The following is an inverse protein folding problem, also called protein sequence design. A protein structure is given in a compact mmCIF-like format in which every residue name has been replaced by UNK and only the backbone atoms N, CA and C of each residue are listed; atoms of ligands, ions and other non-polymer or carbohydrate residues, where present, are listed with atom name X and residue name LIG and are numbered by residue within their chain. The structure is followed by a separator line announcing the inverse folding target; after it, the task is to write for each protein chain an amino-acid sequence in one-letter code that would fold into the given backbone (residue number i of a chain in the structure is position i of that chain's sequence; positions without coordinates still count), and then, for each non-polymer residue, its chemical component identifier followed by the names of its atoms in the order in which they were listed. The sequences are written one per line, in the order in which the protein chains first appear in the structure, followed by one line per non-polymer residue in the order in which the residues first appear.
data_IF_155816547200
#
_entry.id   IF_155816547200
#
_cell.length_a   1.000
_cell.length_b   1.000
_cell.length_c   1.000
_cell.angle_alpha   90.00
_cell.angle_beta   90.00
_cell.angle_gamma   90.00
#
_symmetry.space_group_name_H-M   'P 1'
#
loop_
_entity.id
_entity.type
_entity.pdbx_description
1 polymer ?
#
# COMPACT_ATOMS: atom_id res chain seq x y z
N UNK A 1 1.33 -20.11 -12.45
CA UNK A 1 -0.28 -19.37 -11.97
C UNK A 1 -0.10 -19.41 -10.48
N UNK A 2 -0.33 -18.65 -9.72
CA UNK A 2 -0.84 -19.04 -8.23
C UNK A 2 -1.50 -19.49 -8.02
N UNK A 3 -1.40 -20.81 -7.15
CA UNK A 3 -2.54 -21.91 -6.65
C UNK A 3 -3.38 -21.11 -5.56
N UNK A 4 -4.72 -20.38 -5.73
CA UNK A 4 -5.27 -20.26 -4.86
C UNK A 4 -6.39 -21.28 -3.94
N UNK A 5 -6.37 -21.17 -2.51
CA UNK A 5 -7.19 -22.00 -2.33
C UNK A 5 -8.36 -22.10 -2.59
N UNK A 6 -9.03 -23.25 -2.52
CA UNK A 6 -10.54 -23.32 -3.54
C UNK A 6 -11.86 -22.29 -2.96
N UNK A 7 -11.61 -22.37 -1.44
CA UNK A 7 -12.51 -21.33 -1.34
C UNK A 7 -12.52 -19.87 -1.48
N UNK A 8 -11.00 -19.40 -2.06
CA UNK A 8 -10.70 -18.36 -2.64
C UNK A 8 -11.13 -18.04 -4.07
N UNK A 9 -10.73 -18.90 -4.39
CA UNK A 9 -11.35 -19.22 -6.05
C UNK A 9 -12.85 -19.05 -6.42
N UNK A 10 -13.45 -19.95 -4.88
CA UNK A 10 -15.09 -19.65 -5.50
C UNK A 10 -15.65 -18.01 -5.04
N UNK A 11 -15.00 -17.63 -4.22
CA UNK A 11 -15.45 -16.00 -3.50
C UNK A 11 -14.95 -15.38 -5.19
N UNK A 12 -13.69 -15.53 -5.82
CA UNK A 12 -13.34 -14.36 -6.68
C UNK A 12 -14.67 -14.78 -8.18
N UNK A 13 -15.21 -15.97 -8.29
CA UNK A 13 -16.02 -16.31 -8.94
C UNK A 13 -17.10 -15.49 -9.12
N UNK A 14 -17.71 -15.47 -7.58
CA UNK A 14 -18.73 -15.28 -7.49
C UNK A 14 -18.68 -13.62 -7.26
N UNK A 15 -17.32 -13.24 -7.01
CA UNK A 15 -17.68 -11.32 -7.44
C UNK A 15 -17.22 -11.11 -8.80
N UNK A 16 -16.88 -11.81 -9.98
CA UNK A 16 -17.05 -11.68 -11.25
C UNK A 16 -18.55 -12.12 -11.65
N UNK A 17 -19.21 -13.59 -11.26
CA UNK A 17 -20.49 -13.26 -11.85
C UNK A 17 -21.03 -12.22 -11.23
N UNK A 18 -20.79 -11.51 -10.18
CA UNK A 18 -21.86 -10.04 -9.63
C UNK A 18 -21.80 -9.27 -10.21
N UNK A 19 -20.53 -8.94 -10.48
CA UNK A 19 -20.26 -8.14 -12.01
C UNK A 19 -21.15 -8.17 -13.18
N UNK A 20 -20.70 -9.09 -13.31
CA UNK A 20 -21.69 -9.57 -14.71
C UNK A 20 -22.99 -9.32 -14.62
N UNK A 21 -23.73 -9.64 -13.45
CA UNK A 21 -25.32 -9.57 -13.35
C UNK A 21 -25.43 -8.20 -12.83
N UNK A 22 -24.67 -7.15 -12.53
CA UNK A 22 -25.17 -5.83 -12.43
C UNK A 22 -24.64 -5.59 -13.81
N UNK A 23 -23.54 -5.29 -14.90
CA UNK A 23 -23.33 -5.12 -15.85
C UNK A 23 -24.82 -5.66 -16.79
N UNK A 24 -25.67 -6.68 -16.51
CA UNK A 24 -27.02 -6.79 -17.43
C UNK A 24 -28.07 -5.97 -16.95
N UNK A 25 -28.14 -6.16 -15.85
CA UNK A 25 -29.43 -5.25 -14.62
C UNK A 25 -28.93 -3.70 -14.86
N UNK A 26 -28.20 -3.50 -15.47
CA UNK A 26 -27.77 -1.72 -16.05
C UNK A 26 -28.46 -1.67 -17.40
N UNK A 27 -27.66 -2.82 -18.10
CA UNK A 27 -28.01 -2.62 -19.61
C UNK A 27 -29.74 -2.65 -19.51
N UNK A 28 -30.78 -3.71 -18.90
CA UNK A 28 -32.16 -3.84 -18.83
C UNK A 28 -32.63 -2.63 -18.51
N UNK A 29 -32.54 -1.93 -17.51
CA UNK A 29 -32.72 -0.72 -17.11
C UNK A 29 -32.69 0.74 -17.70
N UNK A 30 -31.56 0.50 -18.55
CA UNK A 30 -31.19 1.16 -19.29
C UNK A 30 -32.27 1.17 -20.85
N UNK A 31 -31.93 -0.06 -21.21
CA UNK A 31 -33.02 -0.31 -22.29
C UNK A 31 -34.71 0.32 -21.93
N UNK A 32 -35.01 -0.13 -20.77
CA UNK A 32 -36.55 0.22 -20.00
C UNK A 32 -36.86 1.41 -19.98
N UNK A 33 -35.71 2.63 -19.87
CA UNK A 33 -35.56 3.98 -19.54
C UNK A 33 -36.10 5.02 -21.07
N UNK A 34 -34.78 4.20 -22.22
CA UNK A 34 -34.97 4.44 -23.06
C UNK A 34 -36.37 4.16 -23.81
N UNK A 35 -37.01 3.05 -23.90
CA UNK A 35 -38.47 2.51 -24.27
C UNK A 35 -39.44 3.41 -23.77
N UNK A 36 -39.21 3.93 -22.17
CA UNK A 36 -40.60 4.87 -21.85
C UNK A 36 -39.94 6.17 -22.35
N UNK A 37 -38.67 6.69 -23.13
CA UNK A 37 -38.65 8.09 -22.76
C UNK A 37 -39.02 7.89 -24.21
N UNK A 38 -39.15 7.01 -25.50
CA UNK A 38 -39.37 6.86 -26.45
C UNK A 38 -41.06 7.06 -26.43
N UNK A 39 -41.86 6.43 -25.58
CA UNK A 39 -43.21 6.28 -25.91
C UNK A 39 -44.11 7.59 -25.38
N UNK A 40 -43.12 8.42 -24.50
CA UNK A 40 -43.22 9.87 -23.94
C UNK A 40 -43.57 10.79 -24.92
N UNK A 41 -43.10 10.29 -26.01
CA UNK A 41 -43.28 11.19 -27.51
C UNK A 41 -44.59 11.22 -27.61
N UNK A 42 -44.92 10.41 -28.02
CA UNK A 42 -46.74 9.90 -28.28
C UNK A 42 -47.45 9.60 -27.46
N UNK A 43 -47.31 9.89 -26.36
CA UNK A 43 -48.28 10.15 -24.99
C UNK A 43 -49.09 10.84 -25.15
N UNK A 44 -50.69 10.85 -24.75
CA UNK A 44 -51.31 11.82 -23.86
C UNK A 44 -50.95 12.53 -23.09
N UNK A 45 -51.30 13.85 -22.98
CA UNK A 45 -51.02 14.77 -21.69
C UNK A 45 -51.46 14.66 -20.59
N UNK A 46 -52.71 13.54 -20.47
CA UNK A 46 -52.54 12.74 -18.80
C UNK A 46 -51.75 11.66 -18.23
N UNK A 47 -50.76 11.22 -19.39
CA UNK A 47 -50.28 10.17 -18.88
C UNK A 47 -48.34 10.77 -19.15
N UNK A 48 -48.03 12.03 -19.27
CA UNK A 48 -46.97 12.30 -19.10
C UNK A 48 -46.36 12.55 -17.90
N UNK A 49 -47.14 13.19 -16.83
CA UNK A 49 -46.59 13.23 -15.38
C UNK A 49 -46.20 12.08 -14.76
N UNK A 50 -46.76 10.29 -15.70
CA UNK A 50 -46.72 9.49 -14.84
C UNK A 50 -45.54 9.01 -15.12
N UNK A 51 -44.76 9.49 -16.26
CA UNK A 51 -43.75 8.79 -17.22
C UNK A 51 -43.08 9.63 -16.76
N UNK A 52 -43.01 11.12 -16.22
CA UNK A 52 -41.76 11.37 -15.99
C UNK A 52 -41.21 10.63 -14.65
N UNK A 53 -42.13 10.76 -13.77
CA UNK A 53 -41.95 10.21 -12.44
C UNK A 53 -41.09 8.81 -12.61
N UNK A 54 -41.89 7.61 -13.45
CA UNK A 54 -41.23 6.73 -13.85
C UNK A 54 -39.73 6.76 -14.77
N UNK A 55 -39.50 7.62 -15.50
CA UNK A 55 -38.55 7.75 -16.04
C UNK A 55 -37.31 8.16 -14.82
N UNK A 56 -37.71 9.55 -13.71
CA UNK A 56 -36.73 9.68 -12.70
C UNK A 56 -36.38 8.58 -11.71
N UNK A 57 -37.56 7.84 -11.62
CA UNK A 57 -37.45 6.39 -10.65
C UNK A 57 -36.09 5.62 -11.77
N UNK A 58 -36.33 5.26 -12.88
CA UNK A 58 -35.51 4.66 -13.80
C UNK A 58 -33.79 5.18 -13.55
N UNK A 59 -33.98 6.29 -13.98
CA UNK A 59 -32.54 6.89 -13.76
C UNK A 59 -31.67 7.22 -12.65
N UNK A 60 -32.48 7.24 -11.23
CA UNK A 60 -31.74 7.32 -10.58
C UNK A 60 -31.13 5.58 -10.63
N UNK A 61 -32.16 4.65 -10.30
CA UNK A 61 -31.58 3.29 -9.76
C UNK A 61 -30.79 3.19 -11.02
N UNK A 62 -30.61 3.52 -12.24
CA UNK A 62 -29.82 2.98 -13.19
C UNK A 62 -28.13 3.83 -12.67
N UNK A 63 -28.12 5.18 -12.49
CA UNK A 63 -27.17 5.96 -11.47
C UNK A 63 -26.51 4.63 -10.60
N UNK A 64 -27.68 4.73 -9.46
CA UNK A 64 -27.17 3.59 -8.39
C UNK A 64 -26.69 2.20 -8.85
N UNK A 65 -26.93 1.32 -9.54
CA UNK A 65 -26.51 0.21 -10.33
C UNK A 65 -25.09 0.36 -11.30
N UNK A 66 -24.86 1.56 -12.00
CA UNK A 66 -23.53 1.60 -12.56
C UNK A 66 -22.45 2.21 -11.65
N UNK A 67 -22.86 2.90 -10.78
CA UNK A 67 -21.79 3.14 -9.30
C UNK A 67 -21.31 2.05 -8.89
N UNK A 68 -22.60 0.84 -8.76
CA UNK A 68 -22.33 -0.63 -8.42
C UNK A 68 -21.57 -1.60 -8.64
N UNK A 69 -21.44 -1.55 -10.14
CA UNK A 69 -21.33 -2.10 -11.53
C UNK A 69 -19.97 -1.70 -11.42
N UNK A 70 -19.00 -0.42 -11.53
CA UNK A 70 -17.70 0.43 -11.24
C UNK A 70 -17.22 -0.19 -10.75
N UNK A 71 -17.73 -0.06 -9.59
CA UNK A 71 -16.69 -0.14 -8.26
C UNK A 71 -16.59 -1.88 -8.28
N UNK A 72 -17.45 -2.58 -7.74
CA UNK A 72 -16.97 -4.06 -8.00
C UNK A 72 -16.44 -4.58 -9.52
N UNK A 73 -16.63 -4.16 -10.62
CA UNK A 73 -15.19 -4.38 -11.72
C UNK A 73 -13.55 -3.87 -11.42
N UNK A 74 -13.88 -2.76 -10.94
CA UNK A 74 -12.73 -1.85 -10.34
C UNK A 74 -12.08 -2.49 -9.35
N UNK A 75 -12.91 -3.31 -8.47
CA UNK A 75 -12.13 -4.27 -7.05
C UNK A 75 -11.61 -5.41 -8.07
N UNK A 76 -12.60 -6.42 -8.61
CA UNK A 76 -12.06 -7.31 -9.26
C UNK A 76 -11.03 -6.75 -10.29
N UNK A 77 -10.72 -6.57 -11.20
CA UNK A 77 -9.52 -6.03 -11.48
C UNK A 77 -8.41 -6.22 -10.77
N UNK A 78 -8.37 -4.94 -9.79
CA UNK A 78 -7.29 -5.26 -8.68
C UNK A 78 -6.77 -6.35 -8.24
N UNK A 79 -7.88 -7.42 -7.46
CA UNK A 79 -8.03 -8.37 -7.46
C UNK A 79 -7.10 -9.52 -8.66
N UNK A 80 -7.63 -9.51 -9.66
CA UNK A 80 -6.95 -10.09 -10.31
C UNK A 80 -5.69 -9.57 -10.59
N UNK A 81 -4.88 -8.24 -11.28
CA UNK A 81 -3.86 -7.56 -10.71
C UNK A 81 -2.86 -7.63 -9.95
N UNK A 82 -3.17 -8.17 -8.83
CA UNK A 82 -2.65 -8.50 -7.84
C UNK A 82 -1.83 -9.64 -7.70
N UNK A 83 -2.99 -10.90 -8.05
CA UNK A 83 -2.60 -12.33 -8.37
C UNK A 83 -1.42 -12.23 -9.30
N UNK A 84 -1.41 -11.54 -10.27
CA UNK A 84 -0.58 -11.64 -11.33
C UNK A 84 0.65 -11.64 -10.70
N UNK A 85 1.11 -10.61 -10.03
CA UNK A 85 2.35 -9.78 -9.32
C UNK A 85 2.66 -10.95 -7.78
N UNK A 86 1.50 -11.17 -6.89
CA UNK A 86 1.81 -12.26 -5.83
C UNK A 86 2.38 -13.78 -6.47
N UNK A 87 3.46 -13.29 -5.16
CA UNK A 87 4.51 -14.49 -5.34
C UNK A 87 4.09 -15.41 -3.89
N UNK A 88 4.43 -16.67 -3.30
CA UNK A 88 4.47 -17.33 -2.29
C UNK A 88 3.47 -18.22 -2.17
N UNK A 89 3.07 -19.38 -1.55
CA UNK A 89 1.98 -20.09 -1.40
C UNK A 89 0.76 -19.26 -0.08
N UNK A 90 -0.74 -19.59 -0.92
CA UNK A 90 -1.65 -18.82 0.21
C UNK A 90 -2.67 -19.91 0.99
N UNK A 91 -2.36 -20.25 2.09
CA UNK A 91 -3.52 -20.32 2.75
C UNK A 91 -5.03 -19.72 3.00
N UNK A 92 -6.31 -19.89 3.68
CA UNK A 92 -7.32 -19.87 3.83
C UNK A 92 -7.48 -18.71 5.44
N UNK A 93 -7.25 -17.70 5.35
CA UNK A 93 -6.61 -16.91 7.10
C UNK A 93 -7.82 -17.38 7.58
N UNK A 94 -7.88 -17.38 8.99
CA UNK A 94 -8.65 -17.38 9.98
C UNK A 94 -9.60 -17.11 10.17
N UNK A 95 -10.79 -17.30 9.72
CA UNK A 95 -12.44 -16.40 9.98
C UNK A 95 -12.22 -15.39 11.08
N UNK A 96 -12.79 -14.36 10.84
CA UNK A 96 -12.45 -13.38 11.68
C UNK A 96 -13.80 -13.32 12.54
N UNK A 97 -13.71 -12.86 14.26
CA UNK A 97 -14.51 -13.89 15.04
C UNK A 97 -15.42 -12.25 15.34
N UNK A 98 -15.15 -11.20 14.50
CA UNK A 98 -16.03 -10.16 14.00
C UNK A 98 -17.66 -10.47 14.18
N UNK A 99 -18.40 -10.79 15.36
CA UNK A 99 -19.79 -10.42 15.34
C UNK A 99 -20.37 -9.12 15.73
N UNK A 100 -21.32 -8.82 15.34
CA UNK A 100 -22.15 -7.83 15.56
C UNK A 100 -22.61 -7.73 16.34
N UNK A 101 -23.52 -8.78 17.47
CA UNK A 101 -23.52 -9.05 19.07
C UNK A 101 -22.96 -8.14 20.15
N UNK A 102 -21.82 -8.07 19.82
CA UNK A 102 -20.53 -7.94 21.12
C UNK A 102 -21.04 -6.26 21.36
N UNK A 103 -21.04 -5.50 20.49
CA UNK A 103 -21.32 -4.22 20.57
C UNK A 103 -22.28 -3.72 20.33
N UNK A 104 -23.58 -4.15 19.99
CA UNK A 104 -24.99 -3.72 19.71
C UNK A 104 -25.18 -2.53 18.94
N UNK A 105 -24.11 -2.75 17.97
CA UNK A 105 -24.16 -1.46 16.59
C UNK A 105 -25.42 -2.57 15.47
N UNK A 106 -25.72 -1.98 13.84
CA UNK A 106 -25.94 -2.03 13.21
C UNK A 106 -24.38 -2.85 12.03
N UNK A 107 -24.29 -3.72 11.10
CA UNK A 107 -23.64 -3.85 10.40
C UNK A 107 -23.07 -3.11 9.94
N UNK A 108 -23.69 -2.06 9.23
CA UNK A 108 -23.38 -0.52 8.67
C UNK A 108 -22.51 0.11 9.48
N UNK A 109 -23.40 0.15 10.82
CA UNK A 109 -22.37 1.23 11.83
C UNK A 109 -20.80 0.39 12.16
N UNK A 110 -21.15 -0.86 12.47
CA UNK A 110 -20.19 -1.82 12.66
C UNK A 110 -18.64 -1.37 11.71
N UNK A 111 -18.98 -1.65 10.36
CA UNK A 111 -18.32 -1.90 9.35
C UNK A 111 -17.89 0.19 9.00
N UNK A 112 -18.88 1.27 9.11
CA UNK A 112 -18.31 2.53 9.51
C UNK A 112 -17.00 2.84 10.08
N UNK A 113 -17.25 2.00 11.87
CA UNK A 113 -16.40 2.40 12.67
C UNK A 113 -14.98 1.50 12.26
N UNK A 114 -15.04 0.10 11.23
CA UNK A 114 -13.94 -0.11 11.45
C UNK A 114 -13.04 0.65 10.13
N UNK A 115 -13.35 1.03 9.16
CA UNK A 115 -13.21 1.95 8.29
C UNK A 115 -12.53 3.30 8.69
N UNK A 116 -12.94 4.09 9.76
CA UNK A 116 -12.43 4.79 10.25
C UNK A 116 -11.29 4.68 11.10
N UNK A 117 -11.30 3.03 12.00
CA UNK A 117 -9.86 3.00 12.27
C UNK A 117 -8.85 2.58 11.03
N UNK A 118 -9.79 1.90 10.28
CA UNK A 118 -8.34 1.42 8.83
C UNK A 118 -7.88 2.60 8.12
N UNK A 119 -8.85 3.88 8.29
CA UNK A 119 -8.17 4.82 7.71
C UNK A 119 -7.05 5.84 8.52
N UNK A 120 -7.43 5.32 9.89
CA UNK A 120 -6.41 5.76 10.62
C UNK A 120 -5.14 5.03 11.68
N UNK A 121 -4.91 3.97 10.90
CA UNK A 121 -4.10 3.21 10.99
C UNK A 121 -3.02 3.39 9.91
N UNK A 122 -3.77 3.29 8.42
CA UNK A 122 -2.78 3.92 7.61
C UNK A 122 -2.84 5.26 7.06
N UNK A 123 -3.26 6.38 7.88
CA UNK A 123 -1.95 7.61 8.25
C UNK A 123 -1.02 7.22 8.97
N UNK A 124 -1.01 6.47 10.51
CA UNK A 124 -0.05 6.51 10.97
C UNK A 124 1.25 5.35 10.20
N UNK A 125 0.51 4.80 9.23
CA UNK A 125 1.22 4.16 8.59
C UNK A 125 2.33 4.99 7.59
N UNK A 126 1.63 6.16 6.89
CA UNK A 126 2.06 6.97 6.49
C UNK A 126 3.49 8.11 7.34
N UNK A 127 2.98 8.38 8.66
CA UNK A 127 3.30 8.88 9.23
C UNK A 127 4.57 8.30 9.60
N UNK A 128 5.03 6.91 10.47
CA UNK A 128 5.64 6.05 10.31
C UNK A 128 6.94 6.17 9.00
N UNK A 129 6.66 5.94 7.95
CA UNK A 129 7.12 5.77 6.74
C UNK A 129 7.87 7.29 6.50
N UNK A 130 7.35 8.56 7.08
CA UNK A 130 7.65 9.56 6.98
C UNK A 130 9.17 10.35 8.03
N UNK A 131 8.86 9.35 9.11
CA UNK A 131 9.93 9.64 10.47
C UNK A 131 11.13 10.03 9.76
N UNK A 132 12.08 10.97 10.56
CA UNK A 132 13.25 10.99 10.51
C UNK A 132 13.94 9.77 10.84
N UNK A 133 15.28 10.13 11.04
CA UNK A 133 16.34 9.33 11.67
C UNK A 133 16.63 9.95 12.65
N UNK A 134 16.88 9.54 14.30
CA UNK A 134 17.66 9.94 15.37
C UNK A 134 18.62 10.78 14.73
N UNK A 135 19.21 12.19 15.41
CA UNK A 135 20.13 12.98 15.30
C UNK A 135 21.85 11.84 15.56
N UNK A 136 21.25 10.84 16.13
CA UNK A 136 22.37 9.92 16.45
C UNK A 136 22.94 9.19 14.85
N UNK A 137 21.99 8.60 14.57
CA UNK A 137 22.30 8.12 13.51
C UNK A 137 22.60 8.81 12.40
N UNK A 138 22.07 10.12 12.19
CA UNK A 138 22.50 10.88 11.46
C UNK A 138 24.02 11.64 11.54
N UNK A 139 24.34 11.47 12.94
CA UNK A 139 26.06 11.89 13.19
C UNK A 139 26.60 11.05 12.49
N UNK A 140 26.04 9.25 12.69
CA UNK A 140 26.91 8.20 12.60
C UNK A 140 26.71 8.09 10.87
N UNK A 141 25.66 8.48 10.35
CA UNK A 141 26.21 8.56 8.50
C UNK A 141 26.95 9.53 8.27
N UNK A 142 27.25 11.05 8.98
CA UNK A 142 28.18 11.73 8.98
C UNK A 142 29.25 11.54 8.94
N UNK A 143 29.42 10.80 9.88
CA UNK A 143 30.83 10.06 10.03
C UNK A 143 31.23 8.86 8.96
N UNK A 144 30.50 8.07 8.91
CA UNK A 144 30.66 7.15 7.74
C UNK A 144 31.05 8.29 6.48
N UNK A 145 30.25 8.76 5.86
CA UNK A 145 30.60 9.69 4.71
C UNK A 145 31.83 10.74 4.89
N UNK A 146 32.03 11.32 5.83
CA UNK A 146 33.50 11.95 6.11
C UNK A 146 34.80 10.41 5.97
N UNK A 147 34.82 9.42 6.34
CA UNK A 147 35.58 8.31 5.92
C UNK A 147 35.63 7.49 4.79
N UNK A 148 34.12 7.66 4.32
CA UNK A 148 34.82 7.19 2.80
C UNK A 148 35.52 8.77 1.57
N UNK A 149 35.10 9.93 1.58
CA UNK A 149 35.63 10.75 1.10
C UNK A 149 36.55 10.91 1.85
N UNK A 150 37.60 10.84 3.08
CA UNK A 150 38.89 10.52 3.10
C UNK A 150 40.09 9.90 2.28
N UNK A 151 39.11 8.41 1.90
CA UNK A 151 39.65 7.44 1.66
C UNK A 151 40.16 7.75 -0.31
N UNK A 152 38.95 8.34 -0.17
CA UNK A 152 38.34 9.08 -1.72
C UNK A 152 39.67 9.94 -2.08
N UNK A 153 39.60 11.21 -0.99
CA UNK A 153 40.46 12.48 -1.19
C UNK A 153 41.50 12.19 -0.80
N UNK A 154 42.02 10.89 -0.56
CA UNK A 154 43.87 10.75 -0.82
C UNK A 154 44.43 11.08 -1.96
N UNK A 155 45.59 12.34 -1.87
CA UNK A 155 46.34 12.07 -3.19
C UNK A 155 47.36 10.86 -3.56
N UNK A 156 47.57 11.31 -5.03
CA UNK A 156 48.26 10.07 -5.79
C UNK A 156 49.50 10.87 -5.28
N UNK A 157 50.84 10.25 -4.37
CA UNK A 157 51.96 10.96 -4.50
C UNK A 157 52.58 9.89 -5.28
N UNK A 158 53.55 10.43 -6.37
CA UNK A 158 54.17 10.41 -7.01
C UNK A 158 55.53 10.67 -7.44
N UNK A 159 56.79 10.19 -7.24
CA UNK A 159 58.53 10.52 -7.24
C UNK A 159 59.29 9.74 -8.01
N UNK A 160 59.76 10.20 -8.79
CA UNK A 160 60.54 9.68 -9.69
C UNK A 160 62.18 9.90 -10.06
N UNK A 161 63.38 9.34 -10.54
CA UNK A 161 64.56 9.68 -10.18
C UNK A 161 64.30 11.03 -11.62
N UNK A 162 64.81 12.12 -11.10
CA UNK A 162 64.94 13.20 -11.95
C UNK A 162 63.30 14.33 -12.38
N UNK A 163 62.37 13.74 -11.17
CA UNK A 163 61.19 14.50 -11.57
C UNK A 163 61.02 15.12 -10.72
N UNK A 164 60.27 16.25 -10.28
CA UNK A 164 60.00 17.04 -9.02
C UNK A 164 58.92 16.19 -8.11
N UNK A 165 58.79 15.96 -7.05
CA UNK A 165 57.86 15.50 -6.13
C UNK A 165 56.30 15.87 -6.57
N UNK A 166 55.21 15.04 -6.64
CA UNK A 166 54.21 15.68 -7.63
C UNK A 166 53.04 14.90 -6.16
N UNK A 167 51.85 15.90 -5.73
CA UNK A 167 50.93 14.90 -5.30
C UNK A 167 49.30 15.55 -6.04
N UNK A 168 48.72 14.44 -6.46
CA UNK A 168 48.03 14.65 -7.33
C UNK A 168 46.46 14.31 -6.34
N UNK A 169 45.67 15.37 -6.56
CA UNK A 169 44.14 15.19 -5.61
C UNK A 169 42.91 15.07 -6.62
N UNK A 170 43.76 14.80 -7.55
CA UNK A 170 42.60 14.52 -8.87
C UNK A 170 41.72 13.01 -8.82
N UNK A 171 40.70 13.38 -8.25
CA UNK A 171 39.55 12.07 -8.33
C UNK A 171 39.38 11.63 -9.79
N UNK A 172 39.48 10.60 -10.51
CA UNK A 172 38.39 10.43 -11.76
C UNK A 172 36.96 9.97 -11.24
N UNK A 173 36.31 10.87 -11.77
CA UNK A 173 34.88 11.25 -11.77
C UNK A 173 34.22 9.90 -13.18
N UNK A 174 33.50 9.29 -12.62
CA UNK A 174 33.20 8.61 -13.96
C UNK A 174 32.47 9.02 -14.73
N UNK A 175 33.09 9.37 -15.97
CA UNK A 175 32.27 10.03 -16.82
C UNK A 175 32.70 11.73 -16.93
N UNK A 176 33.46 11.79 -16.42
CA UNK A 176 33.99 13.62 -16.46
C UNK A 176 35.01 13.29 -17.45
N UNK A 177 35.70 14.36 -18.37
CA UNK A 177 36.25 14.47 -19.33
C UNK A 177 37.64 14.89 -19.01
N UNK A 178 37.33 15.85 -17.98
CA UNK A 178 38.18 16.43 -17.16
C UNK A 178 38.63 16.06 -15.90
N UNK A 179 39.92 15.84 -14.90
CA UNK A 179 39.85 15.72 -13.50
C UNK A 179 39.36 16.88 -12.78
N UNK A 180 38.43 16.51 -11.67
CA UNK A 180 37.69 17.81 -11.04
C UNK A 180 38.35 17.09 -9.91
N UNK A 181 38.97 18.81 -8.67
CA UNK A 181 39.42 18.58 -7.80
C UNK A 181 37.95 18.13 -6.93
N UNK A 182 37.71 17.53 -5.97
CA UNK A 182 36.70 16.96 -4.69
C UNK A 182 37.10 18.06 -3.78
N UNK A 183 36.78 19.13 -3.18
CA UNK A 183 37.48 20.15 -2.35
C UNK A 183 36.69 19.22 -0.97
N UNK A 184 35.23 18.01 -1.20
CA UNK A 184 35.14 17.84 -0.43
C UNK A 184 35.99 16.89 0.25
N UNK A 185 36.20 15.82 -0.61
CA UNK A 185 37.07 14.72 -0.30
C UNK A 185 38.26 15.17 0.24
N UNK A 186 39.17 16.09 -0.47
CA UNK A 186 40.42 16.83 -0.40
C UNK A 186 40.51 17.31 1.51
N UNK A 187 39.11 18.03 1.80
CA UNK A 187 38.84 18.76 2.78
C UNK A 187 38.99 16.81 4.00
N UNK A 188 38.63 16.20 3.98
CA UNK A 188 37.87 15.14 4.58
C UNK A 188 39.33 14.41 4.94
N UNK A 189 40.44 14.04 3.69
CA UNK A 189 41.63 14.06 3.81
C UNK A 189 42.45 14.56 4.59
N UNK A 190 42.30 15.78 4.40
CA UNK A 190 42.91 16.90 5.22
C UNK A 190 43.38 16.87 6.83
N UNK A 191 42.16 16.54 7.25
CA UNK A 191 41.15 17.06 8.55
C UNK A 191 40.00 16.42 8.95
N UNK A 192 40.15 15.16 8.75
CA UNK A 192 38.55 14.11 9.23
C UNK A 192 37.88 14.75 10.27
N UNK A 193 38.46 15.09 11.23
CA UNK A 193 37.93 15.54 12.86
C UNK A 193 37.33 16.36 12.67
N UNK A 194 38.05 17.24 12.15
CA UNK A 194 37.61 18.57 11.75
C UNK A 194 35.91 19.16 10.86
N UNK A 195 36.08 18.26 10.18
CA UNK A 195 35.14 18.48 8.89
C UNK A 195 33.80 17.71 9.34
N UNK A 196 34.13 16.29 10.30
CA UNK A 196 33.03 15.58 11.18
C UNK A 196 32.32 16.46 12.46
N UNK A 197 33.32 17.14 12.89
CA UNK A 197 32.93 18.19 14.47
C UNK A 197 31.57 18.80 13.39
N UNK A 198 32.27 19.79 12.59
CA UNK A 198 31.58 20.76 12.06
C UNK A 198 30.17 20.14 11.49
N UNK A 199 30.12 19.01 10.90
CA UNK A 199 28.73 18.38 10.27
C UNK A 199 27.60 18.12 11.54
N UNK A 200 28.65 17.59 12.97
CA UNK A 200 27.98 17.06 14.36
C UNK A 200 27.08 18.84 14.31
N UNK A 201 28.06 19.62 14.55
CA UNK A 201 27.24 21.09 15.06
C UNK A 201 26.28 21.67 13.94
N UNK A 202 26.61 21.23 12.87
CA UNK A 202 25.14 21.71 11.86
C UNK A 202 23.91 21.01 11.85
N UNK A 203 24.28 19.53 12.57
CA UNK A 203 23.35 18.78 12.64
C UNK A 203 22.66 18.94 13.87
N UNK A 204 22.91 19.36 14.86
CA UNK A 204 22.44 19.65 16.21
C UNK A 204 21.49 20.93 15.85
N UNK A 205 22.28 22.21 14.83
CA UNK A 205 21.48 23.19 14.80
C UNK A 205 20.03 22.56 14.53
N UNK A 206 19.95 21.92 13.52
CA UNK A 206 18.45 21.65 12.72
C UNK A 206 17.49 21.10 13.77
N UNK A 207 16.28 21.88 13.06
CA UNK A 207 14.68 21.54 13.79
C UNK A 207 14.81 20.00 14.23
N UNK A 208 14.29 19.83 15.37
CA UNK A 208 14.17 17.81 15.94
C UNK A 208 12.71 18.03 15.42
N UNK A 209 12.44 16.96 14.45
CA UNK A 209 11.27 16.68 13.79
C UNK A 209 10.47 15.87 14.63
N UNK A 210 9.45 15.72 14.85
CA UNK A 210 8.39 15.69 15.67
C UNK A 210 8.13 14.05 16.01
N UNK A 211 8.50 12.99 15.04
CA UNK A 211 9.13 11.47 15.10
C UNK A 211 10.31 11.45 14.16
N UNK A 212 11.13 10.86 14.81
CA UNK A 212 12.34 10.11 14.95
C UNK A 212 12.17 8.83 14.99
N UNK A 213 12.59 7.78 14.33
CA UNK A 213 12.54 6.46 14.52
C UNK A 213 13.79 6.02 13.67
N UNK A 214 14.67 4.92 14.16
CA UNK A 214 15.81 4.61 14.02
C UNK A 214 15.14 3.33 12.68
N UNK A 215 15.72 2.99 11.59
CA UNK A 215 15.26 2.43 10.60
C UNK A 215 14.92 0.98 10.70
N UNK A 216 15.86 0.49 12.09
CA UNK A 216 15.25 -1.24 12.43
C UNK A 216 13.61 -1.34 13.27
N UNK A 217 13.65 -0.03 13.93
CA UNK A 217 12.07 0.42 14.53
C UNK A 217 10.82 0.95 13.89
N UNK A 218 11.33 1.81 12.47
CA UNK A 218 10.47 2.25 11.49
C UNK A 218 10.22 0.73 10.75
N UNK A 219 11.06 -0.27 10.33
CA UNK A 219 10.44 -1.50 9.85
C UNK A 219 9.96 -2.46 10.55
N UNK A 220 10.07 -2.65 12.26
CA UNK A 220 9.29 -3.43 12.74
C UNK A 220 8.07 -2.85 13.14
N UNK A 221 7.73 -1.39 13.14
CA UNK A 221 6.36 -0.15 13.27
C UNK A 221 5.52 -1.11 12.17
N UNK A 222 6.50 -0.57 10.91
CA UNK A 222 5.20 -0.56 9.35
C UNK A 222 4.77 -2.09 9.64
N UNK A 223 5.87 -3.38 9.80
CA UNK A 223 5.28 -4.41 9.66
C UNK A 223 4.15 -5.10 10.80
N UNK A 224 4.25 -4.09 12.05
CA UNK A 224 2.68 -4.02 12.52
C UNK A 224 1.78 -3.68 12.38
N UNK A 225 2.33 -2.16 11.76
CA UNK A 225 1.05 -1.77 11.51
C UNK A 225 0.29 -2.57 10.10
N UNK A 226 1.12 -3.11 8.84
CA UNK A 226 0.32 -3.76 7.71
C UNK A 226 -0.30 -5.31 8.51
N UNK A 227 0.22 -5.42 9.51
CA UNK A 227 -0.35 -7.01 9.70
C UNK A 227 -1.73 -6.13 10.52
N UNK A 228 -1.94 -5.06 11.44
CA UNK A 228 -3.08 -4.89 11.79
C UNK A 228 -3.99 -4.09 10.83
N UNK A 229 -3.81 -3.40 9.59
CA UNK A 229 -4.45 -3.01 9.21
C UNK A 229 -4.72 -4.54 8.06
N UNK A 230 -4.25 -5.23 7.95
CA UNK A 230 -4.59 -6.37 7.11
C UNK A 230 -5.89 -7.05 7.95
N UNK A 231 -6.03 -7.17 9.48
CA UNK A 231 -6.64 -7.59 10.24
C UNK A 231 -7.97 -7.05 10.54
N UNK A 232 -8.04 -5.53 10.39
CA UNK A 232 -8.61 -5.04 10.44
C UNK A 232 -9.81 -5.15 9.06
N UNK A 233 -9.49 -5.16 8.40
CA UNK A 233 -9.90 -5.64 6.68
C UNK A 233 -10.75 -6.80 6.46
N UNK A 234 -10.08 -7.50 7.13
CA UNK A 234 -10.46 -9.37 7.20
C UNK A 234 -11.97 -8.80 8.21
N UNK A 235 -11.76 -8.14 9.32
CA UNK A 235 -12.90 -8.17 10.28
C UNK A 235 -13.74 -7.11 9.19
N UNK A 236 -13.88 -6.08 8.58
CA UNK A 236 -14.49 -5.44 7.69
C UNK A 236 -15.10 -6.21 6.71
N UNK A 237 -14.58 -7.18 5.86
CA UNK A 237 -14.80 -8.03 5.02
C UNK A 237 -15.89 -9.31 5.59
N UNK A 238 -15.52 -9.89 6.56
CA UNK A 238 -16.50 -10.66 7.49
C UNK A 238 -17.88 -9.95 7.91
N UNK A 239 -17.78 -9.08 8.40
CA UNK A 239 -18.97 -7.95 8.16
C UNK A 239 -20.05 -7.80 7.33
N UNK A 240 -19.18 -7.72 6.30
CA UNK A 240 -19.94 -7.15 4.45
C UNK A 240 -20.34 -8.61 4.68
N UNK A 241 -19.30 -10.04 4.26
CA UNK A 241 -20.27 -10.98 4.26
C UNK A 241 -21.38 -11.23 5.13
N UNK A 242 -21.73 -11.07 6.02
CA UNK A 242 -22.68 -11.29 7.09
C UNK A 242 -23.61 -10.21 6.55
N UNK A 243 -23.51 -9.22 6.52
CA UNK A 243 -24.02 -8.19 6.03
C UNK A 243 -25.40 -8.74 4.79
N UNK A 244 -24.48 -9.15 4.14
CA UNK A 244 -24.79 -9.85 2.41
C UNK A 244 -26.09 -10.82 2.41
N UNK A 245 -25.46 -11.79 3.36
CA UNK A 245 -26.49 -12.97 3.70
C UNK A 245 -27.70 -12.48 4.79
N UNK A 246 -27.68 -11.45 5.70
CA UNK A 246 -28.86 -10.94 6.13
C UNK A 246 -29.43 -9.79 4.88
N UNK A 247 -29.18 -9.73 3.46
CA UNK A 247 -30.11 -9.33 2.90
C UNK A 247 -29.78 -7.51 2.53
N UNK A 248 -29.15 -7.37 3.59
CA UNK A 248 -27.94 -6.19 3.61
C UNK A 248 -26.81 -5.41 1.93
N UNK A 249 -27.35 -4.96 1.20
CA UNK A 249 -25.77 -4.99 0.50
C UNK A 249 -24.83 -3.62 0.71
N UNK A 250 -23.94 -3.87 1.50
CA UNK A 250 -22.85 -2.83 1.89
C UNK A 250 -21.79 -3.26 0.97
N UNK A 251 -21.54 -1.75 0.39
CA UNK A 251 -20.50 -1.37 -0.50
C UNK A 251 -19.17 -2.08 -0.48
N UNK A 252 -18.17 -2.65 -0.69
CA UNK A 252 -16.87 -3.17 -0.29
C UNK A 252 -16.06 -1.80 -0.89
N UNK A 253 -15.09 -1.39 -0.14
CA UNK A 253 -13.91 -0.34 -0.81
C UNK A 253 -13.09 -0.90 -1.81
N UNK A 254 -12.93 -0.06 -2.54
CA UNK A 254 -11.93 -0.12 -4.04
C UNK A 254 -10.34 -0.32 -3.51
N UNK A 255 -9.77 0.12 -2.84
CA UNK A 255 -8.85 0.13 -1.67
C UNK A 255 -8.79 -1.08 -0.73
N UNK A 256 -9.04 -1.67 -0.60
CA UNK A 256 -9.55 -2.99 -0.05
C UNK A 256 -8.24 -3.98 -0.41
N UNK A 257 -7.83 -4.61 0.68
CA UNK A 257 -6.68 -5.59 0.46
C UNK A 257 -6.98 -6.74 -0.56
N UNK A 258 -6.60 -6.92 -1.53
CA UNK A 258 -6.83 -8.15 -1.73
C UNK A 258 -7.14 -9.87 -1.19
N UNK A 259 -6.21 -9.99 -0.25
CA UNK A 259 -5.91 -11.53 0.77
C UNK A 259 -7.38 -10.71 1.26
N UNK A 260 -7.02 -9.41 2.20
CA UNK A 260 -8.50 -9.10 2.93
C UNK A 260 -10.07 -9.93 2.65
N UNK A 261 -10.31 -9.52 1.17
CA UNK A 261 -11.37 -9.90 0.34
C UNK A 261 -11.55 -11.13 0.27
N UNK A 262 -10.28 -11.58 -0.44
CA UNK A 262 -10.37 -13.16 -0.72
C UNK A 262 -10.04 -14.11 0.94
N UNK A 263 -10.09 -13.49 2.03
CA UNK A 263 -10.02 -14.31 3.34
C UNK A 263 -9.08 -15.04 3.43
N UNK A 264 -7.43 -14.62 2.35
CA UNK A 264 -6.32 -15.62 2.17
C UNK A 264 -5.33 -14.82 3.37
N UNK A 265 -4.26 -15.74 3.43
CA UNK A 265 -2.90 -15.71 4.50
C UNK A 265 -1.47 -16.00 3.55
N UNK A 266 -0.67 -15.52 4.10
CA UNK A 266 0.64 -16.32 3.21
C UNK A 266 0.69 -17.43 4.28
N UNK A 267 1.03 -18.73 3.67
CA UNK A 267 1.12 -20.00 4.60
C UNK A 267 2.50 -19.86 5.07
N UNK A 268 2.58 -20.02 6.77
CA UNK A 268 3.58 -20.36 7.26
C UNK A 268 4.74 -21.18 6.94
N UNK A 269 6.03 -20.81 6.33
CA UNK A 269 6.92 -21.30 5.77
C UNK A 269 6.56 -22.80 7.27
N UNK A 270 6.58 -24.27 6.72
CA UNK A 270 6.59 -25.48 7.76
C UNK A 270 7.86 -25.61 8.56
N UNK A 271 7.85 -25.21 9.95
CA UNK A 271 9.09 -25.28 10.22
C UNK A 271 9.29 -26.64 10.10
N UNK A 272 10.34 -27.03 9.02
CA UNK A 272 10.87 -28.91 8.79
C UNK A 272 11.16 -29.23 10.96
N UNK A 273 10.70 -29.60 11.41
CA UNK A 273 10.69 -30.31 12.48
C UNK A 273 12.32 -31.04 12.77
N UNK A 274 13.05 -30.56 13.59
CA UNK A 274 14.44 -30.92 12.93
C UNK A 274 14.26 -32.49 13.28
N UNK A 275 14.92 -33.03 12.33
CA UNK A 275 14.79 -34.83 12.52
C UNK A 275 15.66 -34.90 13.70
N UNK A 276 14.66 -35.71 14.59
CA UNK A 276 15.57 -36.17 15.71
C UNK A 276 16.75 -37.05 15.40
N UNK A 277 17.93 -36.70 15.15
CA UNK A 277 19.29 -37.75 15.02
C UNK A 277 19.28 -38.15 16.39
N UNK A 278 19.43 -39.75 16.42
CA UNK A 278 19.73 -41.15 17.07
C UNK A 278 20.38 -40.45 17.45
N UNK A 279 20.89 -40.59 18.61
CA UNK A 279 22.47 -41.05 19.39
C UNK A 279 22.24 -42.44 19.05
N UNK A 280 23.27 -42.81 18.53
CA UNK A 280 23.81 -44.07 18.53
C UNK A 280 24.46 -44.48 19.48
#
# INVERSE_FOLDING_TARGET
MLQLPTLAQVKLDRLDTRAMELHDAVGSIARRASELSRARSTAPASELASMDQELTRLQARLTDLQEQHRNLANLVANIKRWLLGAAGTYEMAKPSRATPEATKMTAAQAVSNLRAQIKALAAERVRVLQAALPAADIKKLASTYVAAQRERGRPKITFDHGRPFQADFNTSVEGAWTAKLDIGAALSWLDPAALEKRLHEEIDKLPQPALTMSADDRAAKLLELEAELLAREQEEEALIELAQEQGLALTRRLDADPRAVLGIGLARAKKQKPERVRAD
#
